data_IF_873422505961
#
_entry.id   IF_873422505961
#
_cell.length_a   1.000
_cell.length_b   1.000
_cell.length_c   1.000
_cell.angle_alpha   90.00
_cell.angle_beta   90.00
_cell.angle_gamma   90.00
#
_symmetry.space_group_name_H-M   'P 1'
#
loop_
_entity.id
_entity.type
_entity.pdbx_description
1 polymer ?
#
# COMPACT_ATOMS: atom_id res chain seq x y z
N UNK A 1 13.33 16.70 8.70
CA UNK A 1 12.97 16.50 7.05
C UNK A 1 11.33 17.06 7.01
N UNK A 2 10.47 17.93 6.15
CA UNK A 2 9.02 18.40 6.21
C UNK A 2 8.19 16.99 5.44
N UNK A 3 8.12 16.20 6.11
CA UNK A 3 7.21 15.20 5.91
C UNK A 3 6.24 15.05 4.44
N UNK A 4 5.45 16.45 4.80
CA UNK A 4 4.25 17.29 4.43
C UNK A 4 5.13 17.09 2.43
N UNK A 5 5.70 17.95 2.72
CA UNK A 5 6.51 18.29 1.18
C UNK A 5 6.75 17.66 0.71
N UNK A 6 7.39 16.24 1.19
CA UNK A 6 8.12 14.97 0.42
C UNK A 6 6.82 14.28 0.22
N UNK A 7 5.56 14.04 0.83
CA UNK A 7 4.53 13.26 0.16
C UNK A 7 3.73 14.34 -1.11
N UNK A 8 3.93 15.61 -0.87
CA UNK A 8 3.88 16.34 -1.86
C UNK A 8 4.42 15.85 -3.31
N UNK A 9 5.22 15.67 -3.11
CA UNK A 9 6.47 15.76 -3.96
C UNK A 9 6.15 14.50 -4.74
N UNK A 10 5.86 13.42 -4.01
CA UNK A 10 6.21 11.86 -4.28
C UNK A 10 4.89 11.51 -4.94
N UNK A 11 3.65 12.41 -4.62
CA UNK A 11 2.07 11.87 -5.46
C UNK A 11 2.43 12.39 -6.60
N UNK A 12 3.45 13.31 -7.34
CA UNK A 12 3.52 14.07 -8.50
C UNK A 12 4.20 13.05 -9.69
N UNK A 13 4.57 11.70 -8.71
CA UNK A 13 6.00 10.99 -9.48
C UNK A 13 5.04 10.00 -9.82
N UNK A 14 5.46 8.69 -11.09
CA UNK A 14 4.70 7.35 -11.62
C UNK A 14 4.34 6.40 -10.31
N UNK A 15 3.49 5.78 -10.65
CA UNK A 15 2.72 4.75 -9.82
C UNK A 15 2.74 3.96 -10.04
N UNK A 16 2.85 2.84 -8.93
CA UNK A 16 2.97 1.77 -9.10
C UNK A 16 1.97 1.00 -8.12
N UNK A 17 1.08 0.07 -8.61
CA UNK A 17 -0.43 -0.75 -7.84
C UNK A 17 0.59 -1.89 -7.28
N UNK A 18 0.50 -2.21 -5.85
CA UNK A 18 0.16 -3.76 -5.58
C UNK A 18 -1.09 -4.35 -5.04
N UNK A 19 -1.97 -4.92 -6.32
CA UNK A 19 -2.96 -5.62 -6.20
C UNK A 19 -3.49 -6.64 -6.04
N UNK A 20 -4.26 -7.11 -5.51
CA UNK A 20 -5.01 -8.12 -5.74
C UNK A 20 -5.89 -8.61 -7.09
N UNK A 21 -5.50 -8.39 -8.10
CA UNK A 21 -6.11 -8.60 -9.04
C UNK A 21 -4.44 -7.97 -10.57
N UNK A 22 -4.16 -8.92 -11.27
CA UNK A 22 -3.31 -8.70 -11.43
C UNK A 22 -3.21 -7.35 -12.46
N UNK A 23 -4.18 -6.65 -13.20
CA UNK A 23 -4.34 -5.19 -13.99
C UNK A 23 -5.43 -5.09 -13.72
N UNK A 24 -5.76 -3.93 -14.04
CA UNK A 24 -6.79 -2.87 -14.10
C UNK A 24 -8.15 -3.72 -14.54
N UNK A 25 -9.50 -3.84 -13.83
CA UNK A 25 -10.32 -4.61 -14.26
C UNK A 25 -11.14 -4.16 -15.59
N UNK A 26 -11.41 -4.42 -16.72
CA UNK A 26 -12.18 -3.58 -17.75
C UNK A 26 -13.49 -3.02 -17.72
N UNK A 27 -14.22 -2.08 -17.74
CA UNK A 27 -14.99 -1.47 -17.26
C UNK A 27 -16.32 -2.11 -17.72
N UNK A 28 -15.97 -2.94 -18.97
CA UNK A 28 -17.09 -3.80 -19.92
C UNK A 28 -17.68 -4.94 -18.78
N UNK A 29 -17.51 -4.41 -17.18
CA UNK A 29 -17.54 -6.72 -16.55
C UNK A 29 -18.97 -6.87 -16.40
N UNK A 30 -20.36 -6.00 -16.99
CA UNK A 30 -21.68 -5.74 -16.58
C UNK A 30 -21.65 -5.42 -14.74
N UNK A 31 -20.54 -5.24 -14.37
CA UNK A 31 -21.32 -4.90 -12.79
C UNK A 31 -20.28 -6.03 -11.71
N UNK A 32 -19.90 -7.08 -12.28
CA UNK A 32 -19.33 -7.81 -11.86
C UNK A 32 -18.16 -7.29 -11.01
N UNK A 33 -17.06 -6.81 -11.46
CA UNK A 33 -16.33 -6.24 -10.62
C UNK A 33 -17.16 -5.41 -8.99
N UNK A 34 -17.84 -4.61 -9.55
CA UNK A 34 -18.02 -4.15 -8.07
C UNK A 34 -18.81 -5.26 -6.93
N UNK A 35 -19.52 -6.12 -7.55
CA UNK A 35 -20.15 -7.16 -7.05
C UNK A 35 -19.14 -8.32 -6.03
N UNK A 36 -18.20 -8.17 -6.92
CA UNK A 36 -16.92 -9.50 -6.30
C UNK A 36 -15.96 -8.21 -5.76
N UNK A 37 -15.82 -7.26 -5.60
CA UNK A 37 -15.00 -5.92 -4.62
C UNK A 37 -15.72 -5.80 -3.53
N UNK A 38 -17.13 -5.88 -3.30
CA UNK A 38 -18.02 -5.48 -2.33
C UNK A 38 -17.89 -7.07 -1.46
N UNK A 39 -17.76 -7.61 -2.03
CA UNK A 39 -17.96 -9.03 -1.57
C UNK A 39 -16.63 -9.16 -0.78
N UNK A 40 -15.61 -9.02 -1.25
CA UNK A 40 -14.37 -9.27 -0.55
C UNK A 40 -13.88 -8.14 0.21
N UNK A 41 -14.48 -6.81 0.13
CA UNK A 41 -14.42 -5.92 0.88
C UNK A 41 -15.05 -6.45 2.45
N UNK A 42 -16.42 -6.62 2.72
CA UNK A 42 -16.46 -7.43 3.64
C UNK A 42 -15.94 -9.02 4.52
N UNK A 43 -14.83 -9.28 3.62
CA UNK A 43 -14.08 -10.35 3.81
C UNK A 43 -12.78 -10.34 3.81
N UNK A 44 -12.41 -9.03 3.99
CA UNK A 44 -11.04 -8.76 3.69
C UNK A 44 -9.73 -8.96 4.81
N UNK A 45 -9.86 -9.46 5.80
CA UNK A 45 -8.93 -10.17 7.14
C UNK A 45 -8.01 -10.76 6.04
N UNK A 46 -7.91 -11.54 5.24
CA UNK A 46 -6.74 -12.08 4.65
C UNK A 46 -5.94 -11.39 3.84
N UNK A 47 -7.03 -10.42 2.81
CA UNK A 47 -5.96 -9.54 2.53
C UNK A 47 -5.22 -8.33 3.16
N UNK A 48 -6.11 -7.77 4.25
CA UNK A 48 -4.89 -7.15 5.07
C UNK A 48 -4.24 -7.74 5.74
N UNK A 49 -3.86 -9.19 5.81
CA UNK A 49 -2.88 -9.95 6.54
C UNK A 49 -2.05 -10.33 5.51
N UNK A 50 -1.90 -9.94 4.38
CA UNK A 50 -1.38 -9.60 3.41
C UNK A 50 -0.36 -8.72 2.85
N UNK A 51 -1.48 -7.57 2.70
CA UNK A 51 -0.39 -6.35 2.98
C UNK A 51 0.59 -6.18 3.96
N UNK A 52 -0.13 -6.28 5.64
CA UNK A 52 0.90 -6.16 6.65
C UNK A 52 2.13 -7.26 6.07
N UNK A 53 2.18 -8.72 5.93
CA UNK A 53 3.43 -9.11 5.69
C UNK A 53 4.19 -8.77 4.66
N UNK A 54 3.95 -8.35 3.40
CA UNK A 54 4.58 -7.52 2.40
C UNK A 54 5.17 -6.38 3.02
N UNK A 55 4.71 -5.56 3.79
CA UNK A 55 5.29 -4.33 4.66
C UNK A 55 6.32 -4.50 5.48
N UNK A 56 5.86 -5.69 6.25
CA UNK A 56 7.09 -5.97 7.48
C UNK A 56 7.91 -6.72 6.83
N UNK A 57 8.30 -7.34 5.51
CA UNK A 57 9.22 -7.99 4.88
C UNK A 57 9.41 -6.95 4.08
N UNK A 58 9.17 -6.28 3.52
CA UNK A 58 10.18 -4.90 2.83
C UNK A 58 10.49 -4.26 3.99
N UNK A 59 10.13 -4.21 5.00
CA UNK A 59 10.74 -3.35 6.44
C UNK A 59 12.14 -3.91 6.88
N UNK A 60 12.54 -5.60 6.75
CA UNK A 60 13.71 -5.63 7.13
C UNK A 60 14.81 -5.24 5.80
N UNK A 61 14.30 -4.57 4.65
CA UNK A 61 15.26 -4.53 3.76
C UNK A 61 15.37 -2.47 3.19
N UNK A 62 14.64 -2.01 3.72
CA UNK A 62 14.11 -0.09 3.14
C UNK A 62 14.09 0.24 4.95
N UNK A 63 14.78 1.50 5.11
CA UNK A 63 14.36 2.22 6.51
C UNK A 63 12.98 2.84 6.25
N UNK A 64 11.95 3.03 7.05
CA UNK A 64 10.37 3.58 6.59
C UNK A 64 10.41 4.52 7.58
N UNK A 65 9.97 5.82 7.15
CA UNK A 65 9.19 7.18 7.93
C UNK A 65 7.68 6.76 7.88
N UNK A 66 7.25 6.29 8.73
CA UNK A 66 5.57 6.07 8.45
C UNK A 66 4.81 7.41 8.99
N UNK A 67 4.09 8.09 8.46
CA UNK A 67 3.25 8.87 8.35
C UNK A 67 1.81 8.95 8.72
N UNK A 68 0.74 8.91 9.74
CA UNK A 68 -0.17 8.47 9.90
C UNK A 68 -1.07 9.98 10.92
N UNK A 69 -2.53 9.93 10.93
CA UNK A 69 -2.80 11.01 11.65
C UNK A 69 -2.48 11.76 12.62
N UNK A 70 -1.80 11.01 13.64
CA UNK A 70 -1.27 11.17 14.73
C UNK A 70 0.27 12.11 14.49
N UNK A 71 0.47 11.64 13.45
CA UNK A 71 2.15 12.54 13.33
C UNK A 71 3.03 11.25 12.82
N UNK A 72 4.54 11.56 12.78
CA UNK A 72 5.17 10.49 11.59
C UNK A 72 6.15 9.89 12.93
N UNK A 73 6.80 8.91 12.34
CA UNK A 73 7.29 7.88 13.05
C UNK A 73 8.68 7.27 12.46
N UNK A 74 9.81 7.39 12.36
CA UNK A 74 10.63 6.46 11.78
C UNK A 74 11.54 5.59 12.60
N UNK A 75 11.78 4.44 11.84
CA UNK A 75 11.93 3.10 12.09
C UNK A 75 11.12 2.11 13.14
N UNK A 76 9.44 2.64 13.15
CA UNK A 76 9.14 2.09 14.46
C UNK A 76 9.55 0.48 14.62
N UNK A 77 9.79 0.18 15.79
CA UNK A 77 9.94 -1.56 16.20
C UNK A 77 8.86 -2.14 15.71
N UNK A 78 9.15 -3.71 15.08
CA UNK A 78 7.90 -4.46 14.28
C UNK A 78 6.32 -4.55 14.86
N UNK A 79 6.60 -4.22 16.37
CA UNK A 79 5.07 -4.22 16.82
C UNK A 79 4.05 -2.81 17.05
N UNK A 80 5.23 -2.23 17.03
CA UNK A 80 4.81 -0.67 16.73
C UNK A 80 4.25 -0.49 15.01
N UNK A 81 4.78 -0.94 13.90
CA UNK A 81 5.07 -0.95 12.72
C UNK A 81 3.52 -1.73 12.67
N UNK A 82 3.23 -2.86 12.73
CA UNK A 82 2.15 -3.60 12.56
C UNK A 82 1.20 -3.17 13.29
N UNK A 83 1.44 -2.60 14.46
CA UNK A 83 -0.20 -1.91 15.19
C UNK A 83 -0.67 -0.74 14.38
N UNK A 84 0.47 0.09 13.42
CA UNK A 84 -0.43 1.60 12.73
C UNK A 84 -0.60 1.04 11.12
N UNK A 85 -0.30 -0.27 10.48
CA UNK A 85 -0.88 -1.04 9.76
C UNK A 85 -2.06 -1.15 10.11
N UNK A 86 -2.13 -2.10 10.62
CA UNK A 86 -3.64 -3.08 11.42
C UNK A 86 -4.71 -1.91 12.07
N UNK A 87 -4.36 -0.65 12.54
CA UNK A 87 -5.07 0.48 12.58
C UNK A 87 -5.59 1.25 11.36
N UNK A 88 -4.99 1.06 10.14
CA UNK A 88 -5.76 1.45 9.23
C UNK A 88 -6.78 0.49 8.46
N UNK A 89 -6.97 -0.76 8.94
CA UNK A 89 -7.98 -1.56 8.34
C UNK A 89 -9.52 -1.44 9.42
N UNK A 90 -8.95 -0.42 10.93
CA UNK A 90 -10.09 -0.81 11.91
C UNK A 90 -10.69 0.37 11.27
N UNK A 91 -12.55 0.17 12.13
CA UNK A 91 -13.57 1.05 11.31
C UNK A 91 -14.80 0.50 10.57
N UNK A 92 -15.67 0.98 10.65
CA UNK A 92 -16.51 0.86 9.27
C UNK A 92 -16.06 1.14 7.75
N UNK A 93 -16.75 0.24 7.06
CA UNK A 93 -16.16 0.53 5.28
C UNK A 93 -16.40 1.99 4.60
N UNK A 94 -15.59 2.54 4.28
CA UNK A 94 -15.41 4.36 4.19
C UNK A 94 -15.25 5.13 4.98
N UNK A 95 -14.58 5.06 6.08
CA UNK A 95 -14.52 5.71 7.22
C UNK A 95 -13.48 5.07 8.16
N UNK A 96 -12.34 4.31 7.24
CA UNK A 96 -10.95 3.48 7.95
C UNK A 96 -10.00 4.88 7.51
N UNK A 97 -8.63 4.62 8.20
CA UNK A 97 -7.57 5.69 8.20
C UNK A 97 -6.69 5.10 7.25
N UNK A 98 -5.97 6.30 6.70
CA UNK A 98 -4.86 5.75 5.86
C UNK A 98 -2.93 5.98 6.54
N UNK A 99 -2.23 5.43 6.05
CA UNK A 99 -0.78 5.57 6.36
C UNK A 99 0.17 5.78 5.09
N UNK A 100 0.80 6.09 5.08
CA UNK A 100 2.03 6.81 4.40
C UNK A 100 3.19 6.61 4.91
N UNK A 101 4.27 5.45 4.13
CA UNK A 101 5.37 5.12 4.33
C UNK A 101 6.05 5.76 3.53
N UNK A 102 7.28 6.28 3.72
CA UNK A 102 8.47 7.09 3.34
C UNK A 102 9.53 6.03 3.11
N UNK A 103 9.89 5.58 2.06
CA UNK A 103 11.43 4.91 2.53
C UNK A 103 12.75 6.12 1.57
N UNK A 104 13.29 6.61 3.11
CA UNK A 104 13.26 8.14 2.09
C UNK A 104 15.56 7.63 1.50
N UNK A 105 15.46 6.32 1.28
CA UNK A 105 17.21 5.62 0.69
C UNK A 105 16.63 5.87 -0.68
N UNK A 106 15.42 6.02 -1.02
CA UNK A 106 15.18 5.65 -2.55
C UNK A 106 14.37 6.97 -2.95
N UNK A 107 13.88 7.78 -2.16
CA UNK A 107 13.07 8.58 -2.40
C UNK A 107 11.56 7.81 -3.04
N UNK A 108 10.91 7.31 -2.45
CA UNK A 108 10.00 6.09 -2.65
C UNK A 108 8.77 6.29 -1.48
N UNK A 109 6.98 6.26 -1.83
CA UNK A 109 6.54 6.12 -0.76
C UNK A 109 5.33 5.04 -1.22
N UNK A 110 5.13 4.09 0.15
CA UNK A 110 3.67 3.01 0.06
C UNK A 110 2.47 4.35 0.86
N UNK A 111 1.51 4.19 -0.24
CA UNK A 111 0.38 4.85 0.79
C UNK A 111 -0.65 3.21 0.96
N UNK A 112 -1.11 3.04 2.21
CA UNK A 112 -1.93 2.03 2.53
C UNK A 112 -3.19 2.69 3.08
N UNK A 113 -4.13 2.58 2.15
CA UNK A 113 -5.54 3.38 2.21
C UNK A 113 -6.16 1.94 2.71
N UNK A 114 -6.88 1.89 4.51
CA UNK A 114 -8.23 1.13 4.66
C UNK A 114 -9.09 0.59 4.23
N UNK A 115 -9.42 1.50 3.16
CA UNK A 115 -10.61 1.40 2.06
C UNK A 115 -10.50 0.73 1.08
N UNK A 116 -8.95 0.52 0.56
CA UNK A 116 -8.41 0.11 -0.77
C UNK A 116 -8.63 -1.16 -0.77
N UNK A 117 -8.55 -2.34 -2.01
CA UNK A 117 -8.36 -3.32 -1.96
C UNK A 117 -6.60 -3.62 -2.81
N UNK A 118 -5.75 -2.66 -2.73
CA UNK A 118 -4.94 -2.24 -3.26
C UNK A 118 -3.58 -1.17 -1.99
N UNK A 119 -2.07 -1.67 -2.66
CA UNK A 119 -1.55 -0.26 -2.19
C UNK A 119 -0.59 0.15 -3.04
N UNK A 120 -0.92 1.45 -2.84
CA UNK A 120 -0.27 2.33 -4.05
C UNK A 120 1.54 2.66 -3.59
N UNK A 121 1.86 2.66 -4.66
CA UNK A 121 3.63 3.09 -4.43
C UNK A 121 4.29 3.83 -5.61
N UNK A 122 4.49 5.06 -5.01
CA UNK A 122 5.18 6.10 -5.68
C UNK A 122 6.63 6.63 -5.89
N UNK A 123 7.32 6.38 -7.38
CA UNK A 123 8.95 6.26 -7.28
C UNK A 123 9.39 5.60 -7.01
N UNK A 124 8.97 3.98 -7.47
CA UNK A 124 10.25 3.20 -6.82
C UNK A 124 11.25 2.69 -8.12
N UNK A 125 12.28 3.19 -7.80
CA UNK A 125 13.88 2.60 -8.52
C UNK A 125 13.55 1.08 -8.66
N UNK A 126 14.58 0.24 -10.18
CA UNK A 126 14.52 -0.58 -10.39
C UNK A 126 14.31 -1.86 -9.57
N UNK A 127 15.60 -2.09 -8.79
CA UNK A 127 15.76 -2.80 -7.42
C UNK A 127 14.44 -2.66 -6.42
N UNK A 128 13.94 -1.73 -6.24
CA UNK A 128 12.77 -1.52 -5.19
C UNK A 128 11.44 -2.21 -6.10
N UNK A 129 11.08 -1.85 -7.54
CA UNK A 129 10.30 -2.90 -8.21
C UNK A 129 10.68 -4.28 -8.37
N UNK A 130 11.55 -4.60 -8.42
CA UNK A 130 12.27 -6.33 -8.65
C UNK A 130 11.64 -6.92 -7.00
N UNK A 131 12.32 -6.23 -5.78
CA UNK A 131 12.06 -7.05 -4.70
C UNK A 131 10.22 -6.67 -4.39
N UNK A 132 9.75 -5.56 -4.84
CA UNK A 132 7.93 -5.71 -4.48
C UNK A 132 7.23 -6.52 -4.98
N UNK A 133 7.67 -6.78 -6.46
CA UNK A 133 6.79 -7.83 -7.18
C UNK A 133 7.21 -9.38 -6.53
N UNK A 134 8.89 -9.19 -6.28
CA UNK A 134 8.62 -10.75 -5.42
C UNK A 134 7.78 -11.07 -4.41
N UNK A 135 7.57 -10.11 -3.37
CA UNK A 135 7.03 -9.73 -2.02
C UNK A 135 5.69 -10.15 -2.94
N UNK A 136 5.32 -9.47 -3.06
CA UNK A 136 3.99 -9.31 -3.46
C UNK A 136 3.12 -10.85 -4.51
N UNK A 137 4.18 -11.37 -5.36
CA UNK A 137 3.82 -12.38 -5.45
C UNK A 137 3.62 -13.51 -4.45
N UNK A 138 4.54 -13.53 -3.67
CA UNK A 138 4.96 -14.20 -2.08
C UNK A 138 3.52 -14.39 -1.38
N UNK A 139 2.87 -13.34 -1.68
CA UNK A 139 1.93 -12.96 -1.15
C UNK A 139 0.75 -13.21 -1.57
N UNK A 140 0.25 -13.81 -3.11
CA UNK A 140 -0.65 -14.19 -4.02
C UNK A 140 -1.06 -12.90 -3.89
N UNK A 141 -0.33 -11.08 -4.50
CA UNK A 141 -0.86 -10.16 -4.54
C UNK A 141 0.12 -9.87 -6.10
N UNK A 142 -0.11 -9.23 -7.10
CA UNK A 142 0.15 -8.25 -7.99
C UNK A 142 1.36 -6.98 -8.10
N UNK A 143 1.76 -7.14 -9.18
CA UNK A 143 2.53 -5.50 -9.06
C UNK A 143 2.36 -5.45 -10.76
N UNK A 144 2.23 -3.91 -11.04
CA UNK A 144 1.82 -3.03 -12.36
C UNK A 144 1.96 -1.86 -12.05
N UNK A 145 2.27 -1.11 -13.19
CA UNK A 145 2.43 0.28 -13.31
C UNK A 145 1.01 0.90 -13.71
N UNK A 146 0.57 2.05 -12.83
CA UNK A 146 -0.82 2.22 -12.97
C UNK A 146 -1.11 3.12 -14.21
N UNK A 147 -1.65 2.40 -15.07
CA UNK A 147 -2.39 3.68 -16.34
C UNK A 147 -2.71 4.85 -15.56
N UNK A 148 -1.78 6.47 -15.73
CA UNK A 148 -2.66 7.51 -15.72
C UNK A 148 -3.76 7.88 -17.12
N UNK A 149 -5.31 7.73 -16.22
CA UNK A 149 -6.05 8.16 -16.55
C UNK A 149 -6.25 9.24 -17.84
#
# INVERSE_FOLDING_TARGET
MDICARIDELIEKPLWLIDIFPHTVPPDSGGRYLAVEEHLQRHRKGINRRFANLLLKLYCYYDFAVSHSDGCVENPSPKRLLRCIERCFDGEPRKRDYINIILPRVNAMIILNGDDLYMMLYNPDDELKALVKELAHSEGLFFYEAQRA
#
